data_IF_000559632846
#
_entry.id   IF_000559632846
#
_cell.length_a   1.000
_cell.length_b   1.000
_cell.length_c   1.000
_cell.angle_alpha   90.00
_cell.angle_beta   90.00
_cell.angle_gamma   90.00
#
_symmetry.space_group_name_H-M   'P 1'
#
loop_
_entity.id
_entity.type
_entity.pdbx_description
1 polymer ?
#
# COMPACT_ATOMS: atom_id res chain seq x y z
N UNK A 1 8.83 12.53 38.12
CA UNK A 1 9.12 13.07 37.04
C UNK A 1 10.47 13.87 37.18
N UNK A 2 11.67 13.75 36.27
CA UNK A 2 12.55 14.79 36.69
C UNK A 2 12.25 16.33 36.40
N UNK A 3 11.69 16.33 35.29
CA UNK A 3 10.95 17.62 35.22
C UNK A 3 9.29 17.95 35.45
N UNK A 4 9.07 18.87 36.06
CA UNK A 4 7.86 19.13 35.72
C UNK A 4 7.19 20.36 35.55
N UNK A 5 6.51 20.65 34.55
CA UNK A 5 6.19 21.96 34.16
C UNK A 5 4.18 22.13 34.40
N UNK A 6 3.96 23.28 34.47
CA UNK A 6 2.55 23.42 34.73
C UNK A 6 2.85 25.13 34.93
N UNK A 7 2.19 25.65 33.81
CA UNK A 7 2.07 27.02 33.15
C UNK A 7 3.68 27.66 32.90
N UNK A 8 4.66 26.66 32.74
CA UNK A 8 5.98 27.16 32.78
C UNK A 8 6.12 27.51 31.22
N UNK A 9 7.50 27.97 31.26
CA UNK A 9 8.24 27.74 29.99
C UNK A 9 10.06 27.43 30.94
N UNK A 10 10.31 26.59 29.89
CA UNK A 10 11.12 25.39 30.23
C UNK A 10 12.50 25.77 29.04
N UNK A 11 13.79 25.61 28.87
CA UNK A 11 14.38 25.42 28.26
C UNK A 11 15.70 24.18 28.68
N UNK A 12 15.87 23.37 27.99
CA UNK A 12 17.11 22.09 28.26
C UNK A 12 17.95 22.26 26.98
N UNK A 13 18.88 22.36 27.28
CA UNK A 13 20.05 22.51 26.49
C UNK A 13 21.26 21.31 26.60
N UNK A 14 21.19 20.29 26.19
CA UNK A 14 22.53 19.22 26.48
C UNK A 14 22.22 18.15 27.70
N UNK A 15 20.87 18.73 28.02
CA UNK A 15 20.76 17.88 29.29
C UNK A 15 20.15 15.89 29.33
N UNK A 16 21.30 15.19 30.26
CA UNK A 16 20.45 13.94 29.97
C UNK A 16 19.82 13.77 31.35
N UNK A 17 18.76 12.83 31.46
CA UNK A 17 17.95 12.64 32.28
C UNK A 17 17.67 11.08 32.00
N UNK A 18 17.83 10.47 33.53
CA UNK A 18 17.66 9.64 34.10
C UNK A 18 16.34 9.16 34.90
N UNK A 19 15.40 8.31 34.87
CA UNK A 19 14.32 8.63 35.84
C UNK A 19 13.94 7.03 35.67
N UNK A 20 13.44 6.49 37.36
CA UNK A 20 13.51 5.11 37.49
C UNK A 20 12.16 4.64 38.07
N UNK A 21 11.12 4.10 37.82
CA UNK A 21 9.81 3.77 38.79
C UNK A 21 8.23 4.15 37.86
N UNK A 22 7.93 3.36 38.46
CA UNK A 22 6.18 3.33 37.96
C UNK A 22 5.64 4.35 37.76
N UNK A 23 5.03 4.97 36.16
CA UNK A 23 4.76 6.53 36.30
C UNK A 23 5.63 7.63 36.53
N UNK A 24 7.10 7.19 36.07
CA UNK A 24 7.90 8.43 35.87
C UNK A 24 7.55 8.68 34.87
N UNK A 25 7.76 10.09 34.76
CA UNK A 25 8.34 10.62 33.36
C UNK A 25 9.81 10.93 33.49
N UNK A 26 10.72 11.01 32.14
CA UNK A 26 11.87 12.39 32.04
C UNK A 26 11.24 13.59 31.78
N UNK A 27 10.28 14.08 31.41
CA UNK A 27 9.77 15.53 31.26
C UNK A 27 8.24 15.10 31.54
N UNK A 28 7.81 15.78 32.37
CA UNK A 28 5.68 16.41 32.23
C UNK A 28 5.69 17.48 32.18
N UNK A 29 5.22 17.87 30.97
CA UNK A 29 4.30 19.05 30.54
C UNK A 29 2.81 19.27 31.00
N UNK A 30 2.36 20.40 31.77
CA UNK A 30 1.16 20.07 31.87
C UNK A 30 0.71 21.78 31.51
N UNK A 31 -0.48 22.29 30.96
CA UNK A 31 -1.42 23.52 31.11
C UNK A 31 -0.84 24.36 30.64
N UNK A 32 -0.71 24.73 29.62
CA UNK A 32 -0.32 26.10 29.09
C UNK A 32 1.57 26.25 28.97
N UNK A 33 1.93 24.94 29.05
CA UNK A 33 3.49 25.31 29.86
C UNK A 33 4.02 25.11 28.04
N UNK A 34 5.70 25.30 27.72
CA UNK A 34 6.12 25.79 26.73
C UNK A 34 7.48 25.18 26.96
N UNK A 35 7.87 24.11 26.26
CA UNK A 35 8.94 23.18 26.65
C UNK A 35 10.25 23.18 25.52
N UNK A 36 11.16 23.73 25.61
CA UNK A 36 11.76 23.45 24.14
C UNK A 36 13.25 23.01 24.75
N UNK A 37 13.87 21.67 24.31
CA UNK A 37 14.58 20.64 24.65
C UNK A 37 15.84 20.28 23.43
N UNK A 38 16.88 20.96 23.83
CA UNK A 38 17.71 20.27 22.10
C UNK A 38 18.88 19.40 23.02
N UNK A 39 19.26 18.86 21.76
CA UNK A 39 20.45 17.79 22.22
C UNK A 39 19.97 17.07 23.97
N UNK A 40 21.25 16.28 24.38
CA UNK A 40 21.01 15.60 25.45
C UNK A 40 19.98 13.99 24.96
N UNK A 41 19.93 13.27 26.63
CA UNK A 41 18.87 12.31 26.20
C UNK A 41 18.28 11.95 27.53
N UNK A 42 16.95 11.50 27.18
CA UNK A 42 15.72 10.86 28.10
C UNK A 42 15.98 9.30 28.62
N UNK A 43 16.58 8.95 29.22
CA UNK A 43 16.35 7.16 29.88
C UNK A 43 15.17 7.19 31.20
N UNK A 44 14.68 6.42 30.90
CA UNK A 44 13.47 6.27 31.69
C UNK A 44 12.97 4.55 31.60
N UNK A 45 12.98 4.11 33.33
CA UNK A 45 12.56 2.72 33.34
C UNK A 45 11.66 2.46 34.18
N UNK A 46 10.59 2.08 33.69
CA UNK A 46 9.39 1.33 34.65
C UNK A 46 8.07 1.48 33.92
N UNK A 47 7.01 0.90 34.73
CA UNK A 47 5.65 0.42 33.94
C UNK A 47 5.00 1.69 33.82
N UNK A 48 4.47 2.06 32.71
CA UNK A 48 3.76 3.44 32.43
C UNK A 48 5.30 4.47 32.67
N UNK A 49 5.93 4.82 32.37
CA UNK A 49 7.26 5.26 32.33
C UNK A 49 7.43 5.86 31.52
N UNK A 50 6.60 7.24 31.23
CA UNK A 50 7.00 7.61 29.65
C UNK A 50 8.40 8.49 29.20
N UNK A 51 8.90 8.87 28.34
CA UNK A 51 10.14 9.54 28.49
C UNK A 51 9.89 11.27 28.35
N UNK A 52 8.75 11.26 27.48
CA UNK A 52 8.04 13.13 27.18
C UNK A 52 6.35 12.82 27.45
N UNK A 53 5.79 13.45 28.30
CA UNK A 53 4.39 13.48 28.82
C UNK A 53 4.45 14.84 28.47
N UNK A 54 3.18 15.18 27.60
CA UNK A 54 2.51 15.92 26.97
C UNK A 54 1.35 16.37 27.09
N UNK A 55 0.42 17.10 28.15
CA UNK A 55 -0.55 17.67 28.48
C UNK A 55 -0.57 18.59 28.42
N UNK A 56 -1.77 19.29 27.75
CA UNK A 56 -2.66 21.08 27.16
C UNK A 56 -1.31 21.61 27.28
N UNK A 57 -0.29 21.33 26.80
CA UNK A 57 0.93 22.08 26.57
C UNK A 57 1.85 22.03 24.94
N UNK A 58 2.70 22.92 24.75
CA UNK A 58 3.54 23.03 23.63
C UNK A 58 5.20 22.46 24.00
N UNK A 59 5.46 21.47 22.90
CA UNK A 59 6.83 21.00 23.33
C UNK A 59 7.69 20.84 21.66
N UNK A 60 8.54 21.71 22.23
CA UNK A 60 9.60 21.59 20.71
C UNK A 60 10.72 20.67 21.17
N UNK A 61 11.13 19.42 20.06
CA UNK A 61 12.39 18.54 20.56
C UNK A 61 13.74 18.54 19.50
N UNK A 62 14.58 18.79 19.74
CA UNK A 62 15.63 18.73 18.27
C UNK A 62 16.67 17.89 19.03
N UNK A 63 17.05 16.78 17.79
CA UNK A 63 18.59 16.15 18.05
C UNK A 63 18.34 15.84 19.72
N UNK A 64 17.44 15.03 20.13
CA UNK A 64 17.27 14.60 21.44
C UNK A 64 17.11 12.62 21.26
N UNK A 65 17.90 12.19 21.80
CA UNK A 65 17.51 10.55 22.23
C UNK A 65 16.52 10.39 23.42
N UNK A 66 15.25 9.72 23.11
CA UNK A 66 14.95 8.86 24.08
C UNK A 66 14.49 7.47 24.10
N UNK A 67 14.99 7.01 25.11
CA UNK A 67 14.89 5.61 25.33
C UNK A 67 13.85 5.20 26.62
N UNK A 68 13.02 4.15 26.29
CA UNK A 68 11.51 3.96 27.50
C UNK A 68 11.91 2.49 27.82
N UNK A 69 11.48 2.24 28.93
CA UNK A 69 11.61 0.53 29.30
C UNK A 69 11.08 0.44 30.44
N UNK A 70 9.70 -0.36 29.89
CA UNK A 70 8.71 -1.09 30.48
C UNK A 70 7.09 -1.20 29.72
N UNK A 71 6.26 -1.55 30.24
CA UNK A 71 4.96 -2.07 29.81
C UNK A 71 4.14 -0.89 29.83
N UNK A 72 3.59 -0.03 28.92
CA UNK A 72 3.40 1.00 28.37
C UNK A 72 3.96 2.13 28.52
N UNK A 73 5.14 1.90 28.90
CA UNK A 73 6.20 3.07 28.48
C UNK A 73 6.54 4.33 27.33
N UNK A 74 5.56 5.02 26.98
CA UNK A 74 5.69 5.54 25.67
C UNK A 74 6.85 6.34 25.67
N UNK A 75 7.58 6.82 24.32
CA UNK A 75 8.60 7.39 24.04
C UNK A 75 8.14 8.54 24.20
N UNK A 76 7.26 9.07 23.71
CA UNK A 76 6.66 10.50 23.78
C UNK A 76 4.75 10.23 23.71
N UNK A 77 4.41 10.78 24.59
CA UNK A 77 2.99 10.57 24.84
C UNK A 77 2.39 11.93 24.78
N UNK A 78 1.20 12.55 23.91
CA UNK A 78 1.17 13.90 23.77
C UNK A 78 -0.83 13.43 23.98
N UNK A 79 -1.03 14.62 24.93
CA UNK A 79 -2.55 14.38 25.17
C UNK A 79 -3.28 15.57 25.51
N UNK A 80 -4.37 15.62 25.62
CA UNK A 80 -5.56 16.56 25.49
C UNK A 80 -4.76 18.17 25.18
N UNK A 81 -4.84 18.70 23.95
CA UNK A 81 -4.47 20.01 23.44
C UNK A 81 -3.06 19.92 23.57
N UNK A 82 -2.22 18.85 24.06
CA UNK A 82 -0.90 18.59 23.61
C UNK A 82 -0.32 19.10 21.84
N UNK A 83 0.95 19.94 21.87
CA UNK A 83 1.41 19.90 20.54
C UNK A 83 2.76 19.81 20.89
N UNK A 84 3.00 18.62 19.84
CA UNK A 84 4.53 18.51 19.78
C UNK A 84 5.30 18.17 18.85
N UNK A 85 6.37 19.40 18.50
CA UNK A 85 7.06 19.36 17.10
C UNK A 85 8.56 19.08 17.59
N UNK A 86 9.35 17.97 16.70
CA UNK A 86 10.24 17.55 16.47
C UNK A 86 11.24 17.46 15.64
N UNK A 87 12.44 17.66 15.75
CA UNK A 87 13.16 17.32 14.39
C UNK A 87 14.47 16.80 15.28
N UNK A 88 15.19 15.51 14.07
CA UNK A 88 16.27 14.90 14.36
C UNK A 88 15.68 14.31 15.55
N UNK A 89 14.85 13.49 15.82
CA UNK A 89 14.75 13.17 17.30
C UNK A 89 15.11 11.16 16.97
N UNK A 90 15.59 10.59 17.59
CA UNK A 90 15.91 9.04 18.02
C UNK A 90 15.28 8.77 19.00
N UNK A 91 13.63 8.05 18.93
CA UNK A 91 12.82 7.55 19.89
C UNK A 91 12.78 6.03 20.12
N UNK A 92 13.30 5.34 21.64
CA UNK A 92 13.15 3.93 21.17
C UNK A 92 12.21 3.19 22.73
N UNK A 93 11.16 2.68 22.39
CA UNK A 93 10.35 2.31 23.62
C UNK A 93 10.20 0.81 23.00
N UNK A 94 10.57 -0.27 23.84
CA UNK A 94 10.88 -1.49 23.61
C UNK A 94 9.69 -2.28 24.10
N UNK A 95 9.03 -1.85 24.75
CA UNK A 95 7.57 -2.34 25.29
C UNK A 95 6.06 -1.60 25.15
N UNK A 96 5.90 -0.63 24.39
CA UNK A 96 5.00 0.08 24.00
C UNK A 96 5.16 1.11 22.57
N UNK A 97 4.58 1.89 22.09
CA UNK A 97 4.69 2.90 21.32
C UNK A 97 5.84 3.70 21.23
N UNK A 98 6.66 3.77 20.25
CA UNK A 98 7.28 4.81 19.93
C UNK A 98 6.44 6.38 20.17
N UNK A 99 5.81 6.63 19.54
CA UNK A 99 4.91 8.06 20.02
C UNK A 99 3.00 7.33 20.05
N UNK A 100 2.89 7.49 21.28
CA UNK A 100 1.12 7.75 21.67
C UNK A 100 0.56 9.16 21.83
N UNK A 101 -0.58 9.08 20.57
CA UNK A 101 -1.25 10.35 20.91
C UNK A 101 -2.51 9.87 21.20
N UNK A 102 -3.02 10.59 22.71
CA UNK A 102 -4.03 9.94 23.21
C UNK A 102 -4.83 10.77 23.89
N UNK A 103 -6.16 11.15 22.93
CA UNK A 103 -7.18 12.09 23.42
C UNK A 103 -7.87 11.49 24.09
N UNK A 104 -7.67 12.26 25.19
CA UNK A 104 -8.53 11.86 26.56
C UNK A 104 -10.34 12.86 26.19
N UNK A 105 -9.95 14.59 25.81
CA UNK A 105 -10.92 15.16 25.43
C UNK A 105 -10.74 16.08 24.92
N UNK A 106 -9.46 16.09 24.47
CA UNK A 106 -9.24 17.43 22.95
C UNK A 106 -8.42 16.64 22.39
N UNK A 107 -7.92 17.34 20.80
CA UNK A 107 -7.06 16.40 20.08
C UNK A 107 -5.60 16.17 20.40
N UNK A 108 -5.02 15.70 19.88
CA UNK A 108 -3.46 15.73 20.21
C UNK A 108 -3.03 15.79 19.25
N UNK A 109 -1.73 16.69 18.55
CA UNK A 109 -1.03 16.69 17.67
C UNK A 109 0.31 16.79 18.03
N UNK A 110 1.40 15.83 16.51
CA UNK A 110 2.45 15.60 16.58
C UNK A 110 3.04 15.97 15.12
N UNK A 111 3.92 16.44 15.03
CA UNK A 111 5.00 16.85 13.44
C UNK A 111 6.34 16.54 14.29
N UNK A 112 6.87 15.53 13.32
CA UNK A 112 7.84 15.31 13.26
C UNK A 112 8.47 15.19 11.94
N UNK A 113 9.72 15.63 12.21
CA UNK A 113 11.01 15.72 10.71
C UNK A 113 12.05 15.16 11.06
N UNK A 114 12.74 14.30 9.98
CA UNK A 114 13.84 13.63 10.25
C UNK A 114 14.27 12.18 11.14
N UNK A 115 12.86 12.22 11.74
CA UNK A 115 13.11 11.51 12.98
C UNK A 115 13.49 10.14 13.06
N UNK A 116 13.89 9.45 13.95
CA UNK A 116 13.73 7.75 13.95
C UNK A 116 12.98 7.25 15.09
N UNK A 117 11.39 6.59 14.33
CA UNK A 117 10.42 6.39 16.20
C UNK A 117 10.40 4.79 15.69
N UNK A 118 10.59 4.44 16.89
CA UNK A 118 10.45 2.87 17.01
C UNK A 118 10.39 2.23 18.29
N UNK A 119 8.43 1.54 18.13
CA UNK A 119 8.30 1.34 19.02
C UNK A 119 8.02 -0.37 18.98
N UNK A 120 7.38 -0.90 20.18
CA UNK A 120 7.32 -2.36 20.45
C UNK A 120 5.73 -3.24 19.21
N UNK A 121 4.81 -2.77 19.91
CA UNK A 121 3.39 -3.00 19.45
C UNK A 121 3.15 -1.80 18.08
N UNK A 122 3.77 -0.56 18.09
CA UNK A 122 3.03 0.06 17.17
C UNK A 122 4.36 1.10 17.16
N UNK A 123 4.72 2.22 16.24
CA UNK A 123 6.00 3.25 16.15
C UNK A 123 4.75 4.56 16.46
N UNK A 124 3.52 4.24 15.29
CA UNK A 124 2.52 5.67 16.22
C UNK A 124 1.47 4.61 16.96
N UNK A 125 0.74 5.41 18.28
CA UNK A 125 -0.44 4.78 18.68
C UNK A 125 -1.18 5.88 18.56
N UNK A 126 -2.31 6.04 18.18
CA UNK A 126 -3.54 6.78 18.13
C UNK A 126 -4.82 6.54 18.81
N UNK A 127 -4.84 7.10 19.74
CA UNK A 127 -5.92 6.34 20.85
C UNK A 127 -7.18 7.70 21.26
N UNK A 128 -8.20 7.57 21.21
CA UNK A 128 -9.46 8.11 21.58
C UNK A 128 -10.42 7.51 22.56
N UNK A 129 -10.48 6.50 23.00
CA UNK A 129 -11.25 5.42 23.44
C UNK A 129 -12.20 6.12 24.62
N UNK A 130 -11.35 7.11 25.40
CA UNK A 130 -12.04 8.26 26.81
C UNK A 130 -12.76 9.33 26.08
N UNK A 131 -12.80 9.80 24.60
CA UNK A 131 -13.77 10.76 24.61
C UNK A 131 -14.95 10.55 24.50
N UNK A 132 -15.52 11.58 25.01
CA UNK A 132 -16.62 11.61 24.81
C UNK A 132 -17.69 12.60 23.56
N UNK A 133 -16.48 13.68 22.77
CA UNK A 133 -17.22 14.11 21.79
C UNK A 133 -16.12 13.98 20.54
N UNK A 134 -17.10 13.78 18.91
CA UNK A 134 -16.86 12.95 18.11
C UNK A 134 -16.20 13.39 17.07
N UNK A 135 -15.94 15.24 17.40
CA UNK A 135 -15.82 16.34 16.12
C UNK A 135 -14.21 16.50 15.72
N UNK A 136 -13.09 16.70 17.29
CA UNK A 136 -11.94 16.25 16.83
C UNK A 136 -11.36 15.73 16.53
N UNK A 137 -10.09 15.82 15.89
CA UNK A 137 -9.16 14.71 15.16
C UNK A 137 -7.62 14.79 15.49
N UNK A 138 -7.05 13.45 16.34
CA UNK A 138 -5.91 13.33 16.66
C UNK A 138 -4.86 13.70 15.22
N UNK A 139 -3.82 14.46 15.23
CA UNK A 139 -3.13 14.63 13.69
C UNK A 139 -2.00 14.29 13.80
N UNK A 140 -1.02 13.67 12.70
CA UNK A 140 0.25 13.03 13.29
C UNK A 140 0.49 13.64 11.65
N UNK A 141 1.75 14.31 11.48
CA UNK A 141 2.75 15.32 10.44
C UNK A 141 3.82 14.43 10.48
N UNK A 142 4.30 13.57 9.78
CA UNK A 142 5.86 13.08 9.67
C UNK A 142 6.40 13.95 8.12
N UNK A 143 7.80 13.92 8.48
CA UNK A 143 8.18 14.65 7.19
C UNK A 143 9.99 13.59 7.40
N UNK A 144 10.40 12.82 6.06
CA UNK A 144 12.01 12.31 6.45
C UNK A 144 11.61 11.03 7.50
N UNK A 145 12.71 10.58 8.06
CA UNK A 145 12.89 9.91 9.09
C UNK A 145 13.12 8.21 8.51
N UNK A 146 12.66 8.01 9.79
CA UNK A 146 12.21 6.50 9.85
C UNK A 146 11.24 5.76 10.32
N UNK A 147 10.19 4.71 10.72
CA UNK A 147 9.32 4.38 11.04
C UNK A 147 9.48 3.15 11.64
N UNK A 148 9.53 2.16 12.93
CA UNK A 148 9.85 0.91 13.16
C UNK A 148 8.64 0.42 13.57
N UNK A 149 8.14 -0.91 13.86
CA UNK A 149 7.48 -1.50 14.78
C UNK A 149 8.02 -3.24 14.84
N UNK A 150 8.51 -2.83 16.22
CA UNK A 150 9.68 -4.57 16.28
C UNK A 150 9.04 -5.96 16.63
N UNK A 151 7.54 -5.73 16.76
CA UNK A 151 6.60 -6.86 17.14
C UNK A 151 6.37 -7.92 15.60
N UNK A 152 6.04 -8.88 15.78
CA UNK A 152 5.68 -9.70 14.30
C UNK A 152 4.77 -9.27 13.90
N UNK A 153 3.86 -8.67 14.67
CA UNK A 153 2.36 -7.99 14.05
C UNK A 153 2.17 -6.51 14.20
N UNK A 154 3.37 -6.10 14.64
CA UNK A 154 3.82 -4.87 15.12
C UNK A 154 2.88 -3.57 14.28
N UNK A 155 2.41 -2.70 14.20
CA UNK A 155 2.11 -1.71 13.09
C UNK A 155 2.89 -0.43 13.17
N UNK A 156 3.37 0.50 11.73
CA UNK A 156 3.59 1.57 11.92
C UNK A 156 3.06 2.35 12.39
N UNK A 157 1.26 2.41 12.09
CA UNK A 157 0.53 2.83 12.57
C UNK A 157 -0.62 2.32 13.09
N UNK A 158 -0.94 2.69 14.12
CA UNK A 158 -2.34 1.67 15.05
C UNK A 158 -2.92 2.73 15.84
N UNK A 159 -4.48 2.82 14.47
CA UNK A 159 -5.11 3.66 15.28
C UNK A 159 -6.67 3.05 16.04
N UNK A 160 -5.94 3.29 17.54
CA UNK A 160 -7.54 2.59 17.96
C UNK A 160 -8.94 2.32 18.18
N UNK A 161 -8.69 4.09 18.55
CA UNK A 161 -10.24 4.90 18.42
C UNK A 161 -10.37 6.15 18.09
N UNK A 162 -10.80 6.54 17.57
CA UNK A 162 -11.51 8.39 17.23
C UNK A 162 -11.13 8.76 15.81
N UNK A 163 -11.08 10.16 15.77
CA UNK A 163 -10.92 10.61 14.17
C UNK A 163 -9.31 10.84 14.02
N UNK A 164 -9.00 10.65 13.02
CA UNK A 164 -7.33 10.47 12.89
C UNK A 164 -7.00 10.98 11.37
N UNK A 165 -6.00 12.21 11.23
CA UNK A 165 -5.65 12.83 10.17
C UNK A 165 -3.82 11.98 10.79
N UNK A 166 -3.21 11.34 9.64
CA UNK A 166 -2.05 11.03 9.85
C UNK A 166 -1.80 11.15 8.29
N UNK A 167 -0.51 12.26 7.91
CA UNK A 167 0.10 12.85 6.67
C UNK A 167 1.66 12.05 6.79
N UNK A 168 2.03 11.91 5.97
CA UNK A 168 3.42 11.01 5.67
C UNK A 168 4.21 11.77 4.61
N UNK A 169 5.11 12.25 4.64
CA UNK A 169 5.96 13.07 3.14
C UNK A 169 7.28 12.84 3.20
N UNK A 170 7.82 12.74 2.04
CA UNK A 170 9.10 12.06 2.25
C UNK A 170 10.18 11.04 2.99
N UNK A 171 8.33 9.81 3.63
CA UNK A 171 8.99 9.01 4.45
C UNK A 171 9.52 7.62 3.30
N UNK A 172 10.70 7.30 3.66
CA UNK A 172 11.49 6.39 2.83
C UNK A 172 11.76 5.22 3.34
N UNK A 173 11.73 4.79 4.99
CA UNK A 173 11.95 3.83 5.75
C UNK A 173 11.02 3.69 6.93
N UNK A 174 10.13 1.93 5.73
CA UNK A 174 8.89 1.67 7.17
C UNK A 174 9.94 0.21 7.45
N UNK A 175 10.05 -0.16 8.18
CA UNK A 175 10.06 -1.64 8.86
C UNK A 175 9.02 -1.79 9.73
N UNK A 176 7.44 -2.36 9.23
CA UNK A 176 6.53 -3.14 10.41
C UNK A 176 6.03 -4.27 9.61
N UNK A 177 5.10 -5.26 10.20
CA UNK A 177 4.34 -6.02 9.63
C UNK A 177 3.18 -5.47 8.83
N UNK A 178 2.49 -4.57 9.41
CA UNK A 178 1.17 -3.42 9.29
C UNK A 178 2.11 -2.14 9.07
N UNK A 179 1.36 -1.73 7.80
CA UNK A 179 1.82 -0.26 7.64
C UNK A 179 0.39 0.71 8.57
N UNK A 180 -0.73 0.60 8.53
CA UNK A 180 -1.56 0.52 9.26
C UNK A 180 -2.60 -0.22 9.56
N UNK A 181 -2.72 -0.06 11.42
CA UNK A 181 -3.66 -1.05 11.81
C UNK A 181 -5.04 0.21 12.19
N UNK A 182 -6.54 0.04 11.80
CA UNK A 182 -6.96 0.39 12.53
C UNK A 182 -8.38 -0.46 13.45
N UNK A 183 -8.67 -0.40 14.52
CA UNK A 183 -9.28 -1.32 15.43
C UNK A 183 -10.85 -1.46 14.35
N UNK A 184 -11.52 -2.43 14.39
CA UNK A 184 -12.52 -3.06 14.14
C UNK A 184 -14.02 -1.93 14.71
N UNK A 185 -13.73 -1.36 15.61
CA UNK A 185 -14.96 -1.11 16.48
C UNK A 185 -14.74 0.90 16.61
N UNK A 186 -13.52 1.23 15.82
CA UNK A 186 -13.61 2.67 15.25
C UNK A 186 -14.37 2.99 13.96
N UNK A 187 -15.27 3.68 14.19
CA UNK A 187 -16.21 3.72 13.40
C UNK A 187 -16.00 5.64 13.10
N UNK A 188 -15.13 6.02 13.67
CA UNK A 188 -14.59 7.33 13.25
C UNK A 188 -13.96 7.51 11.86
N UNK A 189 -13.79 8.51 11.34
CA UNK A 189 -12.95 8.86 9.96
C UNK A 189 -11.44 8.62 10.52
N UNK A 190 -10.59 7.86 9.81
CA UNK A 190 -9.35 8.10 9.97
C UNK A 190 -8.84 7.92 8.21
N UNK A 191 -8.16 9.07 8.26
CA UNK A 191 -7.41 9.47 6.54
C UNK A 191 -5.78 8.71 7.20
N UNK A 192 -5.41 8.50 5.97
CA UNK A 192 -3.99 8.65 5.57
C UNK A 192 -3.48 8.71 4.14
N UNK A 193 -2.42 9.82 4.15
CA UNK A 193 -2.21 10.57 3.40
C UNK A 193 -0.43 9.70 2.61
N UNK A 194 -0.06 9.74 1.52
CA UNK A 194 0.88 9.56 1.96
C UNK A 194 1.69 10.73 0.55
N UNK A 195 2.52 11.53 0.86
CA UNK A 195 3.23 12.50 0.04
C UNK A 195 4.74 12.85 -0.59
N UNK A 196 5.12 12.74 -1.88
CA UNK A 196 6.48 13.37 -2.23
C UNK A 196 7.17 11.94 -1.56
N UNK A 197 7.38 11.29 -2.86
CA UNK A 197 8.37 10.08 -2.95
C UNK A 197 8.50 9.12 -1.65
N UNK A 198 7.23 9.15 -0.87
CA UNK A 198 7.21 8.01 0.16
C UNK A 198 7.45 6.54 -0.40
N UNK A 199 7.95 5.83 0.00
CA UNK A 199 8.10 4.49 0.37
C UNK A 199 7.54 4.06 1.19
N UNK A 200 6.19 2.92 1.41
CA UNK A 200 5.66 3.04 2.10
C UNK A 200 5.70 0.86 1.96
N UNK A 201 5.34 0.08 3.59
CA UNK A 201 5.85 -1.21 3.39
C UNK A 201 4.78 -1.73 4.60
N UNK A 202 4.33 -2.82 4.13
CA UNK A 202 3.22 -3.82 4.87
C UNK A 202 1.78 -3.86 4.85
N UNK A 203 1.35 -4.65 4.78
CA UNK A 203 -0.24 -4.42 4.60
C UNK A 203 -1.18 -3.18 5.29
N UNK A 204 -2.26 -3.14 4.86
CA UNK A 204 -3.17 -3.00 5.94
C UNK A 204 -4.22 -2.97 6.05
N UNK A 205 -4.79 -3.23 7.31
CA UNK A 205 -5.89 -3.56 8.22
C UNK A 205 -6.86 -2.64 8.67
N UNK A 206 -7.54 -2.04 7.70
CA UNK A 206 -8.49 -1.24 7.71
C UNK A 206 -9.51 -1.07 6.91
N UNK A 207 -10.57 -1.98 6.72
CA UNK A 207 -12.09 -2.42 5.86
C UNK A 207 -12.71 -2.00 6.26
N UNK A 208 -12.94 -0.90 7.26
CA UNK A 208 -13.54 -0.11 7.53
C UNK A 208 -14.13 0.96 6.75
N UNK A 209 -15.26 1.21 6.15
CA UNK A 209 -15.63 2.28 5.41
C UNK A 209 -15.58 3.52 5.35
N UNK A 210 -15.41 4.00 6.81
CA UNK A 210 -14.74 5.27 7.50
C UNK A 210 -13.26 5.62 7.50
N UNK A 211 -12.21 4.46 6.72
CA UNK A 211 -11.09 4.60 6.62
C UNK A 211 -11.04 4.95 5.07
N UNK A 212 -9.89 6.37 4.55
CA UNK A 212 -9.15 6.59 3.76
C UNK A 212 -8.12 6.59 3.26
N UNK A 213 -7.60 6.08 2.56
CA UNK A 213 -6.15 6.14 2.15
C UNK A 213 -5.67 6.52 0.70
N UNK A 214 -4.82 7.83 0.59
CA UNK A 214 -4.22 8.94 -0.46
C UNK A 214 -3.13 8.44 -0.68
N UNK A 215 -3.05 8.32 -2.22
CA UNK A 215 -1.63 7.83 -2.54
C UNK A 215 -1.09 9.16 -3.60
N UNK A 216 -0.25 10.40 -2.92
CA UNK A 216 0.17 11.08 -4.35
C UNK A 216 0.77 10.36 -5.08
N UNK A 217 1.22 11.23 -6.45
CA UNK A 217 1.56 10.65 -7.93
C UNK A 217 3.51 9.94 -7.80
N UNK A 218 3.69 10.63 -6.30
CA UNK A 218 5.33 9.93 -6.39
C UNK A 218 5.85 9.17 -5.26
N UNK A 219 3.78 8.76 -4.65
CA UNK A 219 4.53 7.62 -3.55
C UNK A 219 4.27 6.16 -4.00
N UNK A 220 4.75 5.34 -3.49
CA UNK A 220 5.01 3.87 -3.46
C UNK A 220 4.60 3.19 -2.60
N UNK A 221 3.68 2.69 -2.33
CA UNK A 221 3.37 0.75 -1.31
C UNK A 221 3.75 -0.33 -1.87
N UNK A 222 4.54 -0.90 -0.82
CA UNK A 222 4.56 -2.06 -1.50
C UNK A 222 3.76 -2.85 -0.59
N UNK A 223 3.38 -3.26 -0.76
CA UNK A 223 2.28 -4.28 -0.27
C UNK A 223 2.34 -5.64 0.30
N UNK A 224 2.85 -6.12 1.90
CA UNK A 224 2.96 -7.35 2.56
C UNK A 224 2.29 -7.74 3.52
N UNK A 225 1.50 -8.71 2.88
CA UNK A 225 0.56 -9.20 3.65
C UNK A 225 -1.12 -9.06 2.94
N UNK A 226 -2.22 -9.46 3.29
CA UNK A 226 -3.11 -9.32 3.02
C UNK A 226 -3.97 -8.03 3.30
N UNK A 227 -4.76 -7.12 2.89
CA UNK A 227 -4.93 -5.60 2.83
C UNK A 227 -6.16 -5.25 3.04
N UNK A 228 -6.85 -4.96 3.78
CA UNK A 228 -8.18 -4.17 3.52
C UNK A 228 -8.29 -3.21 3.83
N UNK A 229 -8.32 -2.32 3.15
CA UNK A 229 -8.90 -1.03 3.50
C UNK A 229 -10.74 -0.55 3.10
N UNK A 230 -10.82 0.45 3.58
CA UNK A 230 -11.98 1.20 3.18
C UNK A 230 -11.80 2.14 1.49
N UNK A 231 -11.21 2.65 1.61
CA UNK A 231 -11.53 4.08 0.43
C UNK A 231 -9.74 3.87 -0.08
N UNK A 232 -9.62 3.66 -1.03
CA UNK A 232 -8.12 4.10 -1.73
C UNK A 232 -8.25 4.31 -2.88
N UNK A 233 -7.39 5.69 -2.81
CA UNK A 233 -7.26 6.81 -3.58
C UNK A 233 -5.52 6.49 -4.50
N UNK A 234 -5.20 5.86 -5.50
CA UNK A 234 -3.72 6.13 -5.72
C UNK A 234 -3.34 6.66 -6.80
N UNK A 235 -2.48 7.70 -6.58
CA UNK A 235 -2.19 8.19 -8.27
C UNK A 235 -1.29 7.90 -8.11
N UNK A 236 -0.12 6.92 -7.14
CA UNK A 236 0.96 6.61 -7.21
C UNK A 236 1.16 5.52 -7.84
N UNK A 237 2.14 4.37 -6.60
CA UNK A 237 2.67 3.02 -7.38
C UNK A 237 2.20 2.37 -6.55
N UNK A 238 2.03 1.30 -6.83
CA UNK A 238 1.81 0.07 -5.70
C UNK A 238 1.79 -1.35 -6.37
N UNK A 239 2.77 -2.09 -5.36
CA UNK A 239 3.46 -3.36 -5.79
C UNK A 239 2.71 -3.98 -5.21
N UNK A 240 2.22 -5.48 -5.81
CA UNK A 240 1.70 -6.47 -4.74
C UNK A 240 1.63 -7.41 -5.58
N UNK A 241 2.64 -8.09 -4.70
CA UNK A 241 2.86 -9.58 -5.02
C UNK A 241 1.85 -11.06 -4.18
N UNK A 242 0.84 -11.58 -4.85
CA UNK A 242 0.04 -12.32 -4.56
C UNK A 242 0.85 -13.60 -3.76
N UNK A 243 2.38 -13.90 -3.96
CA UNK A 243 2.79 -14.70 -2.79
C UNK A 243 3.06 -14.13 -1.80
N UNK A 244 2.29 -12.93 -1.14
CA UNK A 244 2.19 -12.87 -0.04
C UNK A 244 1.37 -12.04 0.34
N UNK A 245 0.12 -11.82 -0.41
CA UNK A 245 -0.98 -11.56 -0.27
C UNK A 245 -1.84 -10.58 -1.43
N UNK A 246 -3.09 -10.75 -0.83
CA UNK A 246 -4.35 -9.83 -1.88
C UNK A 246 -4.90 -8.40 -1.55
N UNK A 247 -5.63 -7.50 -2.55
CA UNK A 247 -6.07 -6.28 -2.06
C UNK A 247 -7.53 -6.48 -2.11
N UNK A 248 -7.89 -6.10 -0.64
CA UNK A 248 -9.46 -5.50 -0.72
C UNK A 248 -9.68 -4.36 -0.06
N UNK A 249 -10.49 -3.49 -1.13
CA UNK A 249 -10.77 -2.48 -0.72
C UNK A 249 -12.54 -1.90 -1.11
N UNK A 250 -12.95 -1.75 -0.21
CA UNK A 250 -14.67 -1.04 -0.65
C UNK A 250 -14.65 -0.44 -1.58
N UNK A 251 -13.79 0.45 -1.87
CA UNK A 251 -13.41 1.79 -3.11
C UNK A 251 -12.26 1.80 -3.34
N UNK A 252 -11.91 1.19 -4.80
CA UNK A 252 -10.74 1.72 -5.41
C UNK A 252 -10.91 2.64 -6.48
N UNK A 253 -9.82 3.27 -6.22
CA UNK A 253 -10.25 4.58 -6.98
C UNK A 253 -8.82 5.06 -8.05
N UNK A 254 -8.26 4.64 -9.29
CA UNK A 254 -7.08 4.76 -10.15
C UNK A 254 -7.20 6.03 -10.57
N UNK A 255 -5.86 6.74 -10.37
CA UNK A 255 -6.10 8.22 -11.82
C UNK A 255 -5.11 8.33 -12.60
N UNK A 256 -4.98 8.62 -13.44
CA UNK A 256 -4.00 8.56 -15.06
C UNK A 256 -3.06 8.31 -14.20
N UNK A 257 -2.20 8.97 -13.82
CA UNK A 257 -0.90 8.58 -13.37
C UNK A 257 -0.18 7.40 -12.40
N UNK A 258 -1.92 6.57 -12.03
CA UNK A 258 -1.31 5.61 -11.04
C UNK A 258 -0.68 4.15 -11.85
N UNK A 259 -0.11 3.13 -10.97
CA UNK A 259 0.80 1.97 -11.45
C UNK A 259 0.82 1.16 -11.06
N UNK A 260 -0.04 -0.35 -10.88
CA UNK A 260 -0.58 -0.78 -10.43
C UNK A 260 0.84 -2.56 -11.08
N UNK A 261 1.77 -2.29 -10.35
CA UNK A 261 2.70 -3.39 -10.61
C UNK A 261 1.99 -4.83 -9.53
N UNK A 262 1.33 -6.04 -10.71
CA UNK A 262 0.88 -7.15 -10.05
C UNK A 262 1.84 -8.30 -9.97
N UNK A 263 2.77 -8.72 -9.51
CA UNK A 263 3.35 -9.99 -9.61
C UNK A 263 2.62 -11.44 -9.13
N UNK A 264 1.86 -12.03 -10.01
CA UNK A 264 1.60 -13.08 -9.94
C UNK A 264 2.11 -14.79 -9.86
N UNK A 265 1.69 -15.41 -8.35
CA UNK A 265 2.25 -16.48 -8.05
C UNK A 265 1.53 -17.75 -8.52
N UNK A 266 2.00 -18.88 -8.77
CA UNK A 266 1.89 -20.04 -9.35
C UNK A 266 0.38 -20.66 -8.69
N UNK A 267 0.20 -19.97 -7.22
CA UNK A 267 -0.20 -21.12 -6.82
C UNK A 267 -2.23 -19.85 -6.68
N UNK A 268 -1.99 -19.12 -7.73
CA UNK A 268 -3.14 -17.87 -7.64
C UNK A 268 -4.61 -18.25 -8.18
N UNK A 269 -5.39 -18.58 -7.51
CA UNK A 269 -6.67 -19.27 -8.49
C UNK A 269 -8.10 -18.30 -8.03
N UNK A 270 -7.71 -17.31 -7.11
CA UNK A 270 -8.87 -16.39 -6.85
C UNK A 270 -8.20 -15.00 -7.18
N UNK A 271 -9.46 -13.90 -7.49
CA UNK A 271 -9.20 -12.78 -7.53
C UNK A 271 -8.44 -11.93 -6.76
N UNK A 272 -7.14 -11.19 -7.53
CA UNK A 272 -5.67 -11.04 -6.89
C UNK A 272 -6.58 -9.42 -5.87
N UNK A 273 -7.59 -9.26 -6.38
CA UNK A 273 -8.11 -7.67 -5.97
C UNK A 273 -9.60 -7.70 -5.84
N UNK A 274 -10.41 -7.54 -4.56
CA UNK A 274 -11.58 -7.72 -4.64
C UNK A 274 -11.95 -6.41 -4.07
N UNK A 275 -13.26 -5.61 -4.73
CA UNK A 275 -13.88 -4.19 -3.97
C UNK A 275 -15.18 -4.18 -4.13
N UNK A 276 -15.87 -3.54 -3.76
CA UNK A 276 -17.48 -3.20 -3.74
C UNK A 276 -17.58 -1.99 -4.71
N UNK A 277 -16.83 -1.30 -4.88
CA UNK A 277 -16.58 0.09 -6.43
C UNK A 277 -15.29 0.02 -7.26
N UNK A 278 -15.18 -0.23 -8.24
CA UNK A 278 -13.62 0.30 -8.87
C UNK A 278 -14.08 1.16 -10.33
N UNK A 279 -13.08 1.96 -9.73
CA UNK A 279 -12.74 3.33 -11.16
C UNK A 279 -11.40 2.57 -11.53
N UNK A 280 -10.66 2.12 -12.66
CA UNK A 280 -9.85 2.20 -13.16
C UNK A 280 -9.05 3.42 -14.23
N UNK A 281 -8.15 3.71 -14.37
CA UNK A 281 -7.07 4.23 -15.07
C UNK A 281 -5.61 3.86 -14.80
N UNK A 282 -4.63 4.91 -15.81
CA UNK A 282 -3.39 4.61 -15.31
C UNK A 282 -2.71 3.38 -16.11
N UNK A 283 -1.66 2.69 -15.31
CA UNK A 283 -0.85 1.69 -15.60
C UNK A 283 -1.06 0.31 -15.11
N UNK A 284 -1.46 -0.87 -15.72
CA UNK A 284 -1.34 -2.26 -15.31
C UNK A 284 0.06 -3.03 -15.45
N UNK A 285 0.52 -3.29 -14.40
CA UNK A 285 1.75 -4.02 -15.09
C UNK A 285 1.66 -5.62 -13.93
N UNK A 286 1.58 -6.68 -15.32
CA UNK A 286 1.67 -8.15 -14.65
C UNK A 286 2.66 -8.72 -14.70
N UNK A 287 3.49 -9.64 -13.89
CA UNK A 287 5.03 -10.14 -13.87
C UNK A 287 4.11 -11.64 -13.18
N UNK A 288 4.90 -12.68 -13.73
CA UNK A 288 5.00 -13.88 -12.63
C UNK A 288 3.66 -14.92 -13.07
N UNK A 289 3.65 -15.46 -14.78
CA UNK A 289 2.76 -15.63 -15.44
C UNK A 289 2.67 -17.16 -15.47
N UNK A 290 2.83 -17.64 -14.32
CA UNK A 290 3.14 -19.26 -14.00
C UNK A 290 2.01 -20.26 -14.12
N UNK A 291 0.77 -19.34 -14.49
CA UNK A 291 -0.52 -20.01 -14.50
C UNK A 291 -1.06 -20.12 -15.34
N UNK A 292 -0.37 -19.05 -16.87
CA UNK A 292 -0.56 -19.22 -18.74
C UNK A 292 0.24 -20.41 -18.88
N UNK A 293 0.31 -21.33 -18.12
CA UNK A 293 1.45 -22.64 -18.50
C UNK A 293 0.39 -24.09 -18.64
N UNK A 294 0.50 -23.98 -20.52
CA UNK A 294 1.21 -25.25 -21.22
C UNK A 294 -0.03 -26.22 -21.86
N UNK A 295 -1.17 -25.49 -22.14
CA UNK A 295 -1.88 -26.08 -23.11
C UNK A 295 -3.11 -24.97 -23.79
N UNK A 296 -2.50 -24.03 -24.83
CA UNK A 296 -3.79 -23.04 -25.22
C UNK A 296 -4.23 -23.70 -25.99
N UNK A 297 -5.83 -24.48 -26.04
CA UNK A 297 -6.70 -24.57 -26.10
C UNK A 297 -7.32 -24.20 -27.17
N UNK A 298 -7.85 -24.01 -28.56
CA UNK A 298 -9.25 -23.12 -28.86
C UNK A 298 -9.57 -21.99 -28.24
N UNK A 299 -10.00 -22.42 -26.87
CA UNK A 299 -10.32 -21.48 -25.99
C UNK A 299 -9.38 -20.84 -25.63
N UNK A 300 -9.80 -19.00 -25.00
CA UNK A 300 -8.38 -18.93 -24.17
C UNK A 300 -8.57 -19.07 -22.88
N UNK A 301 -7.59 -19.13 -22.45
CA UNK A 301 -7.83 -19.04 -20.61
C UNK A 301 -7.95 -17.62 -20.32
N UNK A 302 -8.96 -17.93 -19.43
CA UNK A 302 -9.46 -16.09 -18.67
C UNK A 302 -8.95 -16.26 -17.17
N UNK A 303 -8.45 -15.57 -16.49
CA UNK A 303 -8.08 -15.69 -15.30
C UNK A 303 -8.68 -13.95 -14.50
N UNK A 304 -9.79 -14.10 -13.99
CA UNK A 304 -10.11 -12.87 -12.89
C UNK A 304 -8.99 -12.69 -12.18
N UNK A 305 -8.58 -11.15 -11.95
CA UNK A 305 -7.90 -10.30 -11.69
C UNK A 305 -8.43 -9.68 -10.40
N UNK A 306 -9.16 -8.56 -11.13
CA UNK A 306 -10.27 -7.55 -10.13
C UNK A 306 -11.91 -8.41 -10.04
N UNK A 307 -12.30 -8.65 -8.72
CA UNK A 307 -13.91 -8.66 -8.87
C UNK A 307 -14.52 -7.52 -7.80
N UNK A 308 -14.96 -7.35 -7.95
CA UNK A 308 -16.44 -5.74 -7.94
C UNK A 308 -17.44 -6.76 -7.66
N UNK A 309 -17.86 -5.75 -6.68
CA UNK A 309 -19.76 -6.02 -6.28
C UNK A 309 -20.30 -5.60 -7.20
N UNK A 310 -19.69 -4.03 -7.55
CA UNK A 310 -20.60 -3.07 -8.56
C UNK A 310 -19.38 -3.29 -9.73
N UNK A 311 -20.66 -3.09 -11.04
CA UNK A 311 -19.68 -2.52 -12.49
C UNK A 311 -18.64 -1.36 -12.35
N UNK A 312 -17.03 -1.93 -12.89
CA UNK A 312 -16.24 -1.31 -13.28
C UNK A 312 -16.24 -0.45 -14.04
N UNK A 313 -15.79 0.82 -13.42
CA UNK A 313 -15.78 2.21 -14.54
C UNK A 313 -14.10 2.49 -14.80
N UNK A 314 -14.51 2.62 -16.00
CA UNK A 314 -12.92 3.03 -16.83
C UNK A 314 -12.30 1.64 -17.27
N UNK A 315 -11.20 2.02 -17.63
CA UNK A 315 -10.61 0.75 -17.88
C UNK A 315 -8.52 1.08 -17.63
N UNK A 316 -7.50 0.62 -17.71
CA UNK A 316 -6.21 0.80 -17.53
C UNK A 316 -5.84 1.37 -19.39
N UNK A 317 -5.11 2.61 -18.65
CA UNK A 317 -4.68 2.72 -20.63
C UNK A 317 -3.60 2.21 -21.07
N UNK A 318 -2.80 1.94 -20.09
CA UNK A 318 -1.85 1.16 -20.33
C UNK A 318 -1.72 -0.35 -19.85
N UNK A 319 -1.44 -1.11 -20.42
CA UNK A 319 -1.55 -2.83 -19.89
C UNK A 319 0.44 -3.23 -20.44
N UNK A 320 0.70 -4.08 -19.13
CA UNK A 320 2.31 -5.04 -19.75
C UNK A 320 2.23 -5.91 -19.20
N UNK A 321 2.77 -6.74 -19.81
CA UNK A 321 3.19 -8.14 -19.22
C UNK A 321 4.39 -8.54 -19.37
N UNK A 322 5.29 -8.81 -17.95
CA UNK A 322 6.44 -9.16 -17.98
C UNK A 322 7.83 -7.78 -17.92
N UNK A 323 7.13 -7.29 -18.02
CA UNK A 323 7.82 -6.01 -19.22
C UNK A 323 7.95 -5.85 -20.17
N UNK A 324 7.34 -6.40 -20.93
CA UNK A 324 6.67 -6.21 -22.08
C UNK A 324 5.49 -5.54 -22.58
N UNK A 325 5.90 -4.82 -23.54
CA UNK A 325 4.16 -4.09 -23.96
C UNK A 325 2.90 -5.32 -24.19
N UNK A 326 2.25 -5.62 -23.77
CA UNK A 326 1.37 -6.83 -23.80
C UNK A 326 0.87 -7.02 -25.65
N UNK A 327 1.08 -6.07 -26.64
CA UNK A 327 1.18 -5.80 -27.78
C UNK A 327 2.17 -6.35 -28.64
N UNK A 328 3.38 -6.71 -27.97
CA UNK A 328 4.44 -7.29 -28.56
C UNK A 328 5.01 -8.22 -28.78
N UNK A 329 4.40 -9.03 -27.68
CA UNK A 329 4.13 -11.10 -28.00
C UNK A 329 3.40 -11.01 -29.31
N UNK A 330 4.29 -11.84 -30.41
CA UNK A 330 3.47 -11.82 -32.03
C UNK A 330 2.13 -13.07 -31.46
N UNK A 331 2.72 -14.33 -30.91
CA UNK A 331 1.48 -15.26 -31.63
C UNK A 331 0.55 -15.31 -29.95
N UNK A 332 1.54 -14.81 -28.75
CA UNK A 332 0.37 -15.14 -27.76
C UNK A 332 -0.34 -13.09 -27.49
N UNK A 333 -1.48 -13.35 -27.65
CA UNK A 333 -2.43 -11.87 -26.94
C UNK A 333 -2.35 -12.09 -25.57
N UNK A 334 -2.06 -11.32 -24.56
CA UNK A 334 -2.54 -11.26 -23.33
C UNK A 334 -2.70 -10.29 -23.01
N UNK A 335 -4.45 -10.33 -22.95
CA UNK A 335 -4.99 -8.68 -23.09
C UNK A 335 -5.84 -8.49 -21.44
N UNK A 336 -5.98 -7.83 -20.90
CA UNK A 336 -6.83 -7.28 -19.70
C UNK A 336 -7.81 -6.29 -20.24
N UNK A 337 -8.96 -7.24 -19.57
CA UNK A 337 -10.37 -6.12 -19.77
C UNK A 337 -11.61 -6.36 -18.78
N UNK A 338 -12.48 -5.50 -19.04
CA UNK A 338 -13.50 -5.60 -18.79
C UNK A 338 -14.00 -6.66 -19.26
N UNK A 339 -15.15 -7.81 -18.18
CA UNK A 339 -15.39 -8.74 -18.85
C UNK A 339 -16.92 -8.46 -19.43
N UNK A 340 -17.19 -8.49 -20.54
CA UNK A 340 -18.60 -8.20 -21.57
C UNK A 340 -19.85 -8.71 -21.10
N UNK A 341 -19.64 -9.76 -20.43
CA UNK A 341 -21.15 -10.84 -19.76
C UNK A 341 -20.94 -10.11 -18.37
N UNK A 342 -19.93 -9.84 -17.74
CA UNK A 342 -20.11 -9.48 -16.30
C UNK A 342 -19.02 -8.36 -15.60
N UNK A 343 -19.96 -7.06 -16.15
CA UNK A 343 -18.43 -5.53 -16.01
C UNK A 343 -18.50 -5.25 -14.30
N UNK A 344 -18.32 -6.59 -13.73
CA UNK A 344 -18.18 -6.66 -11.98
C UNK A 344 -17.04 -6.87 -11.99
N UNK A 345 -16.28 -7.59 -13.32
CA UNK A 345 -14.70 -8.34 -13.54
C UNK A 345 -13.88 -7.74 -14.33
N UNK A 346 -12.58 -7.55 -14.19
CA UNK A 346 -11.71 -7.63 -15.06
C UNK A 346 -10.63 -8.77 -14.87
N UNK A 347 -10.41 -9.12 -15.89
CA UNK A 347 -9.79 -10.10 -16.36
C UNK A 347 -8.85 -10.46 -17.03
N UNK A 348 -7.56 -10.78 -17.17
CA UNK A 348 -6.77 -11.43 -17.74
C UNK A 348 -6.57 -12.11 -18.69
N UNK A 349 -7.14 -12.02 -20.23
CA UNK A 349 -7.50 -13.24 -21.52
C UNK A 349 -6.19 -13.20 -22.04
N UNK A 350 -5.86 -14.71 -22.10
CA UNK A 350 -4.70 -15.41 -22.77
C UNK A 350 -5.07 -16.07 -23.91
N UNK A 351 -4.69 -16.04 -25.43
CA UNK A 351 -5.25 -16.16 -26.46
C UNK A 351 -3.91 -16.17 -27.41
N UNK A 352 -4.40 -17.18 -28.80
CA UNK A 352 -3.50 -17.22 -29.46
C UNK A 352 -3.62 -15.90 -30.25
N UNK A 353 -2.76 -15.03 -31.05
CA UNK A 353 -3.04 -13.82 -31.64
C UNK A 353 -3.78 -14.37 -32.86
N UNK A 354 -3.92 -15.54 -33.12
CA UNK A 354 -4.48 -16.01 -34.35
C UNK A 354 -5.99 -16.12 -34.14
N UNK A 355 -6.26 -15.75 -32.84
CA UNK A 355 -7.91 -15.72 -32.25
C UNK A 355 -7.97 -14.53 -31.95
N UNK A 356 -7.61 -13.49 -31.53
CA UNK A 356 -7.67 -12.18 -30.81
C UNK A 356 -8.97 -11.58 -30.95
N UNK A 357 -9.36 -11.23 -32.03
CA UNK A 357 -10.57 -10.71 -32.62
C UNK A 357 -12.11 -11.34 -32.53
N UNK A 358 -12.03 -12.72 -32.84
CA UNK A 358 -12.69 -13.59 -32.11
C UNK A 358 -12.69 -13.71 -30.55
N UNK A 359 -11.98 -13.38 -30.16
CA UNK A 359 -12.33 -13.10 -28.72
C UNK A 359 -12.22 -12.14 -28.23
N UNK A 360 -12.15 -10.85 -29.15
CA UNK A 360 -12.60 -9.46 -28.74
C UNK A 360 -11.39 -8.61 -27.70
N UNK A 361 -9.91 -9.58 -28.05
CA UNK A 361 -8.91 -8.61 -27.83
C UNK A 361 -8.64 -7.29 -28.23
N UNK A 362 -7.98 -6.70 -27.03
CA UNK A 362 -7.50 -5.49 -27.62
C UNK A 362 -6.72 -5.30 -29.02
N UNK A 363 -6.05 -6.37 -29.17
CA UNK A 363 -5.04 -6.40 -30.51
C UNK A 363 -5.94 -6.99 -31.64
N UNK A 364 -5.74 -6.88 -32.56
CA UNK A 364 -6.10 -7.50 -33.99
C UNK A 364 -5.68 -8.81 -34.32
N UNK A 365 -6.43 -9.82 -34.41
CA UNK A 365 -5.75 -11.07 -35.00
C UNK A 365 -4.37 -11.52 -36.35
N UNK A 366 -4.04 -11.52 -35.93
CA UNK A 366 -2.77 -12.28 -37.07
C UNK A 366 -2.34 -13.34 -37.51
N UNK A 367 -1.54 -14.13 -37.84
CA UNK A 367 -0.83 -15.01 -38.31
C UNK A 367 0.63 -15.29 -37.95
N UNK A 368 1.84 -14.63 -37.64
CA UNK A 368 2.66 -14.47 -37.23
C UNK A 368 3.35 -14.85 -35.66
N UNK A 369 4.16 -16.12 -36.35
CA UNK A 369 4.89 -16.70 -35.03
C UNK A 369 5.88 -16.09 -34.72
N UNK A 370 6.59 -15.34 -34.01
CA UNK A 370 8.24 -15.14 -34.06
C UNK A 370 8.80 -16.03 -32.97
N UNK A 371 9.84 -16.89 -33.42
CA UNK A 371 10.68 -17.13 -32.13
C UNK A 371 11.70 -17.04 -32.48
N UNK A 372 12.39 -15.95 -31.71
CA UNK A 372 13.61 -15.58 -32.34
C UNK A 372 14.79 -16.25 -31.46
N UNK A 373 14.23 -17.56 -30.40
CA UNK A 373 15.82 -18.16 -29.42
C UNK A 373 16.38 -19.18 -30.46
N UNK A 374 17.07 -19.35 -30.82
CA UNK A 374 17.49 -20.86 -31.88
C UNK A 374 17.42 -22.08 -31.25
N UNK A 375 16.99 -22.10 -29.73
CA UNK A 375 16.77 -22.88 -29.11
C UNK A 375 15.35 -23.05 -28.33
N UNK A 376 14.43 -22.00 -29.11
CA UNK A 376 13.26 -21.48 -28.52
C UNK A 376 12.37 -22.67 -28.92
N UNK A 377 11.48 -23.63 -28.78
CA UNK A 377 10.27 -24.62 -28.83
C UNK A 377 9.10 -23.63 -28.50
N UNK A 378 8.33 -24.05 -29.81
CA UNK A 378 6.28 -23.65 -29.38
C UNK A 378 5.69 -24.63 -30.06
N UNK A 379 5.00 -25.18 -29.23
CA UNK A 379 4.17 -25.97 -29.17
C UNK A 379 2.53 -25.34 -29.62
N UNK A 380 1.90 -25.58 -30.89
CA UNK A 380 0.19 -25.26 -31.02
C UNK A 380 -0.59 -27.00 -30.50
N UNK A 381 -0.95 -26.67 -29.44
CA UNK A 381 -1.81 -28.55 -29.26
C UNK A 381 -3.38 -28.38 -29.99
N UNK A 382 -3.59 -27.44 -30.68
CA UNK A 382 -4.86 -27.65 -31.47
C UNK A 382 -4.83 -27.06 -32.67
N UNK A 383 -5.56 -27.48 -33.89
CA UNK A 383 -5.69 -26.97 -34.76
C UNK A 383 -6.54 -25.74 -35.00
N UNK A 384 -5.51 -25.04 -35.98
CA UNK A 384 -5.97 -23.40 -36.61
C UNK A 384 -7.00 -23.84 -37.56
N UNK A 385 -7.88 -22.79 -37.33
CA UNK A 385 -9.14 -22.62 -38.54
C UNK A 385 -8.83 -21.61 -39.30
N UNK A 386 -9.26 -21.47 -40.64
CA UNK A 386 -9.97 -20.13 -41.19
C UNK A 386 -10.30 -19.71 -40.25
N UNK A 387 -10.25 -18.36 -39.99
CA UNK A 387 -10.85 -16.81 -39.29
C UNK A 387 -11.64 -16.05 -39.91
N UNK A 388 -12.52 -15.87 -39.71
CA UNK A 388 -13.32 -15.22 -40.97
C UNK A 388 -13.34 -13.67 -40.16
N UNK A 389 -12.81 -12.26 -40.35
CA UNK A 389 -12.85 -11.35 -39.93
C UNK A 389 -14.22 -10.59 -39.61
N UNK A 390 -14.43 -10.75 -38.43
CA UNK A 390 -16.28 -11.02 -38.24
C UNK A 390 -16.28 -9.91 -37.34
N UNK A 391 -15.36 -9.21 -36.80
CA UNK A 391 -15.82 -7.78 -36.14
C UNK A 391 -15.21 -6.60 -37.24
N UNK A 392 -16.10 -5.89 -37.62
CA UNK A 392 -16.13 -5.24 -38.45
C UNK A 392 -15.28 -3.46 -38.02
N UNK A 393 -14.19 -3.23 -38.88
CA UNK A 393 -13.51 -1.69 -38.93
C UNK A 393 -12.63 -1.17 -38.28
N UNK A 394 -11.88 -2.18 -37.51
CA UNK A 394 -10.49 -1.36 -36.86
C UNK A 394 -9.51 -2.60 -37.51
N UNK A 395 -9.57 -3.59 -38.24
CA UNK A 395 -8.38 -4.46 -38.93
C UNK A 395 -7.46 -3.64 -39.39
N UNK A 396 -6.30 -3.20 -39.15
CA UNK A 396 -5.45 -2.18 -39.33
C UNK A 396 -4.28 -3.05 -39.61
N UNK A 397 -4.18 -5.12 -39.05
CA UNK A 397 -3.19 -5.94 -39.54
C UNK A 397 -2.48 -5.67 -41.11
N UNK A 398 -4.06 -5.77 -41.83
CA UNK A 398 -4.00 -6.47 -43.30
C UNK A 398 -3.87 -7.88 -43.21
N UNK A 399 -4.20 -8.87 -42.14
CA UNK A 399 -3.79 -10.56 -42.53
C UNK A 399 -5.68 -10.83 -42.82
N UNK A 400 -4.69 -11.91 -43.47
CA UNK A 400 -6.47 -12.50 -44.48
C UNK A 400 -7.05 -13.36 -44.22
N UNK A 401 -6.97 -13.76 -42.58
CA UNK A 401 -7.80 -14.58 -41.37
C UNK A 401 -7.42 -16.51 -41.73
N UNK A 402 -5.91 -16.45 -42.41
CA UNK A 402 -5.75 -17.70 -43.12
C UNK A 402 -4.40 -17.82 -43.14
N UNK A 403 -3.56 -16.75 -43.11
CA UNK A 403 -1.83 -17.59 -43.54
C UNK A 403 -1.02 -17.55 -42.33
N UNK A 404 -0.44 -18.62 -41.88
CA UNK A 404 0.66 -18.62 -40.94
C UNK A 404 2.26 -18.21 -41.52
N UNK A 405 2.60 -17.21 -40.77
CA UNK A 405 4.02 -16.97 -41.20
C UNK A 405 5.05 -17.25 -39.39
N UNK A 406 5.65 -18.15 -40.00
CA UNK A 406 6.59 -18.25 -38.68
C UNK A 406 8.01 -17.69 -39.08
N UNK A 407 8.52 -16.41 -37.91
CA UNK A 407 9.34 -15.50 -38.06
C UNK A 407 10.54 -15.76 -36.79
N UNK A 408 11.79 -15.85 -36.80
CA UNK A 408 12.99 -16.26 -36.24
C UNK A 408 13.42 -17.72 -36.02
N UNK A 409 14.53 -18.36 -35.35
CA UNK A 409 15.22 -19.21 -35.95
C UNK A 409 14.98 -20.54 -34.67
N UNK A 410 14.07 -19.53 -33.77
CA UNK A 410 13.13 -21.29 -33.15
C UNK A 410 12.37 -22.22 -33.79
N UNK A 411 11.57 -22.85 -32.76
CA UNK A 411 10.97 -24.02 -33.89
C UNK A 411 9.99 -23.94 -33.28
N UNK A 412 8.87 -24.05 -34.43
CA UNK A 412 7.11 -23.78 -34.12
C UNK A 412 6.77 -25.15 -34.74
N UNK A 413 6.15 -25.93 -33.55
CA UNK A 413 5.26 -27.20 -33.55
C UNK A 413 3.84 -27.13 -34.25
N UNK A 414 3.53 -27.54 -35.02
CA UNK A 414 1.72 -27.80 -34.94
C UNK A 414 1.54 -29.23 -34.99
N UNK A 415 1.25 -29.40 -33.46
CA UNK A 415 1.07 -31.01 -33.42
C UNK A 415 -0.65 -31.38 -33.35
N UNK A 416 -1.50 -30.56 -34.24
CA UNK A 416 -3.22 -30.77 -34.77
C UNK A 416 -3.18 -30.48 -36.10
N UNK A 417 -3.86 -31.50 -36.69
CA UNK A 417 -4.55 -30.98 -38.31
C UNK A 417 -5.21 -30.05 -38.62
N UNK A 418 -4.22 -28.92 -38.92
CA UNK A 418 -4.75 -27.35 -39.37
C UNK A 418 -5.60 -27.76 -40.50
N UNK A 419 -6.47 -26.25 -40.64
CA UNK A 419 -7.47 -26.33 -41.67
C UNK A 419 -7.50 -24.96 -42.30
N UNK A 420 -6.75 -24.05 -41.98
CA UNK A 420 -6.09 -22.87 -42.39
C UNK A 420 -5.82 -22.90 -44.10
#
# INVERSE_FOLDING_TARGET
HATYAYFAKILLNDVDILTSGSIAAGIYSREGSRITVTGGSIKTIGNNANGIDVYHSDVELKQISIETQGKYAHGLRISDKGTLTGDDLNVFSNRASGVLLDKSWNSALASLTNSQITGDSAAYYLDSSYAYYDDEVNSLNITGGSVTATAKDGSAFYVNAGAADITVDNLQNVSAANLLTVNDNNWNNVIFRAKNDSTLSGAIQAGNSNVTVDLDKTSLWNVRGDSAIGNLTNAGIINLNTASGSLYAAKLMLTDSSILNIQLDRSVGEPVIVTSYSSLNGALNISGIGNINNSLITTPYTFTLISAENEINGDFNNFTVAGIDAKETDFLTIDGRINPDNKAQYELVTALSWYADKHNAATDAHGTFTLSAANGEFTVNNHLDDVTNTLASTNSSGWDGKSLTKLGDGTLILSAANTY
#
